data_IF_928198782038
#
_entry.id   IF_928198782038
#
_cell.length_a   1.000
_cell.length_b   1.000
_cell.length_c   1.000
_cell.angle_alpha   90.00
_cell.angle_beta   90.00
_cell.angle_gamma   90.00
#
_symmetry.space_group_name_H-M   'P 1'
#
loop_
_entity.id
_entity.type
_entity.pdbx_description
1 polymer ?
#
# COMPACT_ATOMS: atom_id res chain seq x y z
N UNK A 1 22.59 18.84 -5.49
CA UNK A 1 21.96 17.24 -5.30
C UNK A 1 22.90 16.07 -5.68
N UNK A 2 23.96 15.66 -5.09
CA UNK A 2 24.71 14.46 -5.15
C UNK A 2 23.42 13.25 -5.78
N UNK A 3 23.80 12.41 -6.61
CA UNK A 3 23.42 11.67 -7.18
C UNK A 3 23.48 10.52 -6.09
N UNK A 4 22.48 9.85 -5.00
CA UNK A 4 22.47 8.95 -4.35
C UNK A 4 22.59 7.62 -4.87
N UNK A 5 22.96 6.92 -4.12
CA UNK A 5 23.24 4.98 -4.85
C UNK A 5 21.97 4.98 -5.02
N UNK A 6 21.83 4.18 -6.52
CA UNK A 6 20.62 3.35 -6.63
C UNK A 6 19.94 2.07 -5.23
N UNK A 7 19.13 2.97 -4.97
CA UNK A 7 18.08 2.14 -3.82
C UNK A 7 18.68 2.52 -2.58
N UNK A 8 18.61 3.60 -1.92
CA UNK A 8 19.12 4.37 -0.77
C UNK A 8 17.62 4.99 -0.50
N UNK A 9 17.19 4.85 0.38
CA UNK A 9 15.98 5.62 1.19
C UNK A 9 16.50 7.13 1.07
N UNK A 10 15.49 7.81 0.78
CA UNK A 10 15.69 9.37 0.34
C UNK A 10 15.62 9.70 1.69
N UNK A 11 14.89 9.16 2.97
CA UNK A 11 15.11 10.23 4.31
C UNK A 11 15.31 8.48 5.00
N UNK A 12 15.96 8.38 6.02
CA UNK A 12 15.92 8.00 7.50
C UNK A 12 14.44 7.83 8.02
N UNK A 13 14.49 6.94 9.33
CA UNK A 13 13.34 6.60 9.74
C UNK A 13 12.66 8.34 10.62
N UNK A 14 13.66 9.19 11.18
CA UNK A 14 13.56 10.35 12.17
C UNK A 14 13.53 11.23 11.16
N UNK A 15 14.08 11.69 10.18
CA UNK A 15 13.39 12.01 9.04
C UNK A 15 11.99 12.41 8.51
N UNK A 16 11.13 11.24 8.05
CA UNK A 16 10.57 10.60 7.71
C UNK A 16 9.43 11.15 9.04
N UNK A 17 10.00 10.72 10.21
CA UNK A 17 8.77 11.25 11.64
C UNK A 17 8.81 12.92 11.40
N UNK A 18 9.73 13.46 11.23
CA UNK A 18 9.75 15.06 11.19
C UNK A 18 8.90 15.77 10.60
N UNK A 19 9.21 14.76 8.96
CA UNK A 19 8.15 15.48 7.87
C UNK A 19 6.74 15.56 7.98
N UNK A 20 6.70 14.17 8.51
CA UNK A 20 5.25 13.68 8.62
C UNK A 20 4.62 13.64 9.67
N UNK A 21 5.16 14.63 10.68
CA UNK A 21 4.31 14.57 11.97
C UNK A 21 4.12 13.34 12.54
N UNK A 22 4.46 12.23 12.24
CA UNK A 22 4.10 10.58 13.16
C UNK A 22 3.60 10.95 13.90
N UNK A 23 2.90 10.37 14.35
CA UNK A 23 2.00 9.69 15.89
C UNK A 23 1.60 8.29 15.75
N UNK A 24 1.38 7.62 16.72
CA UNK A 24 0.80 6.85 16.98
C UNK A 24 -0.78 6.23 16.55
N UNK A 25 -1.18 7.63 16.49
CA UNK A 25 -2.77 7.38 16.21
C UNK A 25 -3.40 7.80 15.08
N UNK A 26 -2.20 8.08 13.98
CA UNK A 26 -2.34 9.06 12.67
C UNK A 26 -2.79 7.34 11.98
N UNK A 27 -3.69 7.56 11.15
CA UNK A 27 -3.87 6.47 10.38
C UNK A 27 -4.53 7.24 8.88
N UNK A 28 -4.44 6.28 7.98
CA UNK A 28 -5.48 6.29 7.02
C UNK A 28 -6.27 5.11 6.20
N UNK A 29 -7.52 5.34 6.08
CA UNK A 29 -8.38 4.02 5.27
C UNK A 29 -8.18 4.06 3.99
N UNK A 30 -7.95 3.18 3.32
CA UNK A 30 -7.53 2.49 1.88
C UNK A 30 -8.83 1.87 1.69
N UNK A 31 -9.80 2.02 0.47
CA UNK A 31 -10.97 1.37 -0.06
C UNK A 31 -10.05 0.00 -0.57
N UNK A 32 -11.05 -0.75 -0.68
CA UNK A 32 -10.21 -2.27 -0.82
C UNK A 32 -10.45 -2.26 -2.33
N UNK A 33 -11.30 -1.60 -3.24
CA UNK A 33 -11.52 -1.09 -4.30
C UNK A 33 -10.36 -0.77 -5.28
N UNK A 34 -9.65 -0.22 -4.85
CA UNK A 34 -8.21 1.01 -4.77
C UNK A 34 -6.88 0.01 -5.78
N UNK A 35 -7.17 -1.41 -4.71
CA UNK A 35 -6.15 -2.15 -5.35
C UNK A 35 -6.41 -2.73 -6.19
N UNK A 36 -7.68 -3.07 -6.71
CA UNK A 36 -8.96 -4.23 -7.92
C UNK A 36 -8.18 -2.82 -9.03
N UNK A 37 -8.77 -1.39 -8.92
CA UNK A 37 -8.90 -0.04 -10.07
C UNK A 37 -6.92 -0.47 -10.68
N UNK A 38 -6.13 -0.31 -9.68
CA UNK A 38 -4.66 -0.65 -9.49
C UNK A 38 -4.10 -1.73 -11.12
N UNK A 39 -4.75 -2.58 -10.27
CA UNK A 39 -4.70 -4.07 -11.79
C UNK A 39 -5.32 -3.96 -12.65
N UNK A 40 -6.29 -3.83 -12.92
CA UNK A 40 -7.30 -3.68 -13.61
C UNK A 40 -6.73 -2.62 -14.59
N UNK A 41 -6.30 -1.50 -14.18
CA UNK A 41 -5.93 -0.40 -15.16
C UNK A 41 -4.94 -0.77 -16.32
N UNK A 42 -5.39 -0.44 -17.69
CA UNK A 42 -4.81 -1.15 -18.89
C UNK A 42 -3.34 -0.14 -19.18
N UNK A 43 -2.88 0.87 -18.63
CA UNK A 43 -1.76 1.43 -18.31
C UNK A 43 -0.95 0.88 -17.95
N UNK A 44 -1.36 0.20 -16.54
CA UNK A 44 -0.45 -1.04 -16.26
C UNK A 44 0.00 -2.67 -16.99
N UNK A 45 -0.99 -2.60 -18.18
CA UNK A 45 -1.14 -4.12 -18.49
C UNK A 45 -0.05 -4.37 -19.48
N UNK A 46 0.86 -5.30 -19.36
CA UNK A 46 1.81 -5.99 -20.60
C UNK A 46 0.87 -4.90 -22.06
N UNK A 47 2.22 -4.33 -22.60
CA UNK A 47 1.64 -3.87 -23.98
C UNK A 47 2.28 -5.23 -24.73
N UNK A 48 1.77 -5.60 -25.83
CA UNK A 48 2.07 -6.09 -26.58
C UNK A 48 2.51 -5.12 -27.91
N UNK A 49 3.69 -5.64 -28.09
CA UNK A 49 4.35 -4.53 -29.57
C UNK A 49 5.14 -5.57 -30.32
N UNK A 50 4.43 -4.86 -31.79
CA UNK A 50 4.64 -5.93 -32.55
C UNK A 50 6.10 -5.83 -33.96
N UNK A 51 7.25 -6.44 -33.41
CA UNK A 51 8.30 -5.77 -34.19
C UNK A 51 8.46 -6.63 -35.73
N UNK A 52 8.15 -6.27 -36.65
CA UNK A 52 8.60 -6.24 -38.13
C UNK A 52 10.33 -6.94 -37.82
N UNK A 53 10.85 -7.77 -38.18
CA UNK A 53 12.07 -8.42 -38.47
C UNK A 53 12.14 -8.66 -39.79
N UNK A 54 13.35 -9.11 -40.89
CA UNK A 54 14.00 -9.31 -42.04
C UNK A 54 13.28 -10.82 -41.38
N UNK A 55 12.62 -11.67 -40.41
CA UNK A 55 12.26 -13.38 -40.46
C UNK A 55 10.89 -13.07 -40.17
N UNK A 56 10.14 -11.64 -40.43
CA UNK A 56 8.78 -12.10 -39.90
C UNK A 56 8.35 -10.89 -38.60
N UNK A 57 7.44 -10.86 -38.48
CA UNK A 57 6.43 -10.19 -37.17
C UNK A 57 6.63 -11.26 -35.75
N UNK A 58 7.48 -10.33 -34.94
CA UNK A 58 8.04 -10.97 -33.69
C UNK A 58 7.16 -10.05 -32.92
N UNK A 59 6.49 -10.55 -31.87
CA UNK A 59 5.76 -9.96 -30.61
C UNK A 59 6.90 -9.97 -29.25
N UNK A 60 7.04 -8.40 -29.54
CA UNK A 60 7.91 -8.40 -28.31
C UNK A 60 6.72 -7.83 -26.95
N UNK A 61 7.06 -8.23 -25.84
CA UNK A 61 6.19 -7.76 -24.78
C UNK A 61 7.11 -6.52 -24.07
N UNK A 62 6.62 -5.28 -24.87
CA UNK A 62 6.68 -4.34 -24.10
C UNK A 62 6.14 -4.44 -23.06
N UNK A 63 6.96 -4.79 -21.79
CA UNK A 63 7.24 -3.93 -20.90
C UNK A 63 5.62 -4.28 -19.65
N UNK A 64 6.29 -5.52 -18.94
CA UNK A 64 5.06 -5.96 -17.63
C UNK A 64 4.53 -4.85 -16.55
N UNK A 65 3.50 -4.66 -16.59
CA UNK A 65 2.98 -3.58 -15.22
C UNK A 65 3.91 -3.64 -14.26
N UNK A 66 5.01 -2.47 -14.36
CA UNK A 66 5.86 -2.12 -13.55
C UNK A 66 5.50 -2.34 -12.17
N UNK A 67 5.66 -3.82 -10.99
CA UNK A 67 4.92 -3.61 -9.93
C UNK A 67 5.30 -2.01 -9.10
N UNK A 68 6.57 -1.80 -9.71
CA UNK A 68 7.30 -0.74 -8.78
C UNK A 68 6.10 1.06 -9.06
N UNK A 69 5.47 0.94 -10.52
CA UNK A 69 4.75 1.76 -10.68
C UNK A 69 3.10 1.67 -9.81
N UNK A 70 2.70 0.73 -9.58
CA UNK A 70 1.90 0.51 -9.20
C UNK A 70 1.79 0.45 -7.29
N UNK A 71 3.04 0.31 -7.06
CA UNK A 71 3.20 0.53 -5.51
C UNK A 71 3.02 2.24 -5.34
N UNK A 72 3.72 2.96 -6.51
CA UNK A 72 4.25 3.81 -6.46
C UNK A 72 2.72 4.94 -6.33
N UNK A 73 1.76 4.07 -7.70
CA UNK A 73 0.33 4.89 -7.48
C UNK A 73 -0.49 4.60 -6.31
N UNK A 74 -0.22 3.56 -5.35
CA UNK A 74 -0.71 3.64 -4.26
C UNK A 74 0.17 4.20 -3.15
N UNK A 75 0.75 3.91 -2.97
CA UNK A 75 2.35 5.23 -2.01
C UNK A 75 1.63 6.55 -2.50
N UNK A 76 1.59 6.85 -3.45
CA UNK A 76 0.87 8.30 -3.57
C UNK A 76 -0.24 8.97 -3.38
N UNK A 77 -1.72 7.85 -3.44
CA UNK A 77 -2.41 8.33 -2.95
C UNK A 77 -2.90 7.87 -1.52
N UNK A 78 -1.97 6.83 -0.67
CA UNK A 78 -1.82 6.72 0.46
C UNK A 78 -1.51 7.93 1.15
N UNK A 79 -0.76 8.97 0.42
CA UNK A 79 0.41 10.31 1.17
C UNK A 79 -0.57 11.22 0.91
N UNK A 80 -1.16 11.22 -0.50
CA UNK A 80 -2.06 12.43 -0.32
C UNK A 80 -3.05 12.52 0.83
N UNK A 81 -3.95 11.32 0.99
CA UNK A 81 -4.57 11.21 1.92
C UNK A 81 -4.26 11.29 3.28
N UNK A 82 -2.74 11.23 3.67
CA UNK A 82 -2.27 11.39 5.26
C UNK A 82 -2.46 12.67 5.33
N UNK A 83 -1.52 13.23 4.13
CA UNK A 83 -1.49 14.88 4.42
C UNK A 83 -2.80 15.83 4.06
N UNK A 84 -3.83 15.43 3.36
CA UNK A 84 -5.19 16.24 4.23
C UNK A 84 -5.89 15.48 4.87
N UNK A 85 -5.99 14.89 5.50
CA UNK A 85 -6.56 13.89 6.39
C UNK A 85 -6.10 14.51 7.80
N UNK A 86 -4.99 15.05 7.77
CA UNK A 86 -3.86 15.82 8.82
C UNK A 86 -3.92 17.43 8.88
N UNK A 87 -3.86 18.00 7.59
CA UNK A 87 -3.58 19.30 7.20
C UNK A 87 -2.36 19.41 7.04
N UNK A 88 -1.70 18.52 7.04
CA UNK A 88 -0.01 18.40 7.21
C UNK A 88 0.67 18.77 6.03
N UNK A 89 0.88 19.88 5.27
CA UNK A 89 1.30 19.98 4.41
C UNK A 89 2.94 20.98 4.45
N UNK A 90 3.20 21.09 5.56
CA UNK A 90 4.15 22.25 6.34
C UNK A 90 4.84 21.26 7.00
N UNK A 91 6.57 21.34 6.72
CA UNK A 91 7.22 20.86 7.42
C UNK A 91 8.47 21.93 7.48
N UNK A 92 9.36 21.49 8.57
CA UNK A 92 10.81 22.22 8.92
C UNK A 92 11.84 21.72 8.71
N UNK A 93 12.46 22.20 8.07
CA UNK A 93 14.01 22.38 7.44
C UNK A 93 15.19 23.51 8.27
N UNK A 94 15.57 22.77 9.74
CA UNK A 94 16.17 23.81 10.57
C UNK A 94 15.22 24.81 10.67
N UNK A 95 15.60 25.97 10.81
CA UNK A 95 14.80 27.28 10.79
C UNK A 95 13.60 27.52 9.44
N UNK A 96 13.86 27.13 8.21
CA UNK A 96 13.00 27.05 7.11
C UNK A 96 12.07 26.39 7.05
N UNK A 97 10.57 27.01 7.09
CA UNK A 97 9.49 26.47 6.38
C UNK A 97 9.53 26.14 5.41
N UNK A 98 8.91 25.16 4.66
CA UNK A 98 9.17 24.33 3.82
C UNK A 98 7.65 23.36 3.72
N UNK A 99 7.26 23.61 2.29
CA UNK A 99 5.94 23.02 1.55
C UNK A 99 6.16 21.97 1.31
N UNK A 100 5.22 21.25 1.37
CA UNK A 100 5.30 19.40 1.15
C UNK A 100 4.56 19.55 -0.21
N UNK A 101 5.61 20.08 -1.88
CA UNK A 101 5.03 19.60 -3.13
C UNK A 101 5.42 18.21 -3.84
N UNK A 102 4.54 18.39 -5.07
CA UNK A 102 4.66 16.56 -5.48
C UNK A 102 5.80 15.73 -5.51
N UNK A 103 7.56 16.87 -5.81
CA UNK A 103 8.09 16.47 -5.75
C UNK A 103 9.01 15.58 -4.53
N UNK A 104 8.49 16.80 -3.19
CA UNK A 104 9.00 15.95 -1.71
C UNK A 104 8.16 14.58 -1.61
N UNK A 105 6.54 14.43 -1.94
CA UNK A 105 5.46 13.21 -2.37
C UNK A 105 6.43 12.25 -2.99
N UNK A 106 6.90 12.52 -3.95
CA UNK A 106 7.79 11.76 -5.13
C UNK A 106 8.98 10.95 -4.25
N UNK A 107 9.49 11.53 -3.45
CA UNK A 107 10.58 11.52 -2.39
C UNK A 107 10.21 10.53 -0.81
N UNK A 108 9.05 10.73 -0.56
CA UNK A 108 8.49 10.26 0.47
C UNK A 108 7.89 8.89 0.03
N UNK A 109 7.39 8.76 -0.95
CA UNK A 109 7.63 7.14 -1.70
C UNK A 109 8.55 6.71 -2.59
N UNK A 110 9.81 6.94 -2.07
CA UNK A 110 10.96 6.32 -2.77
C UNK A 110 11.12 6.56 -4.09
N UNK A 111 10.68 7.39 -4.93
CA UNK A 111 10.83 7.64 -6.08
C UNK A 111 11.13 8.81 -6.43
N UNK A 112 12.20 9.02 -7.35
CA UNK A 112 12.87 10.54 -8.04
C UNK A 112 12.00 11.09 -8.75
N UNK A 113 12.42 12.62 -7.88
CA UNK A 113 11.46 13.80 -7.95
C UNK A 113 11.82 14.18 -9.58
N UNK A 114 12.43 13.62 -10.30
CA UNK A 114 12.66 13.98 -11.24
C UNK A 114 11.98 12.81 -12.58
N UNK A 115 11.74 11.53 -12.06
CA UNK A 115 11.17 10.61 -12.62
C UNK A 115 9.81 10.68 -14.31
N UNK A 116 10.83 10.98 -15.18
CA UNK A 116 10.02 11.52 -16.25
C UNK A 116 11.07 10.46 -17.40
N UNK A 117 9.99 10.45 -18.50
CA UNK A 117 10.18 9.26 -19.75
C UNK A 117 9.76 7.65 -19.49
N UNK A 118 10.07 7.13 -20.45
CA UNK A 118 9.49 5.61 -20.67
C UNK A 118 9.73 5.15 -19.12
N UNK A 119 10.41 4.66 -18.19
CA UNK A 119 10.31 4.58 -16.87
C UNK A 119 10.35 5.84 -15.77
N UNK A 120 9.53 6.87 -16.10
CA UNK A 120 8.97 8.15 -15.25
C UNK A 120 7.64 7.33 -14.47
N UNK A 121 7.32 8.00 -13.60
CA UNK A 121 5.93 8.27 -12.46
C UNK A 121 5.04 9.11 -12.97
N UNK A 122 5.79 9.89 -13.92
CA UNK A 122 4.61 11.52 -13.87
C UNK A 122 3.86 11.46 -14.53
N UNK A 123 3.54 10.40 -15.56
CA UNK A 123 1.71 10.48 -16.33
C UNK A 123 1.33 9.45 -15.14
N UNK A 124 1.73 9.01 -13.86
CA UNK A 124 0.29 8.69 -12.95
C UNK A 124 -0.48 9.93 -11.88
N UNK A 125 0.84 10.70 -11.68
CA UNK A 125 -0.23 12.39 -10.75
C UNK A 125 -0.12 13.07 -11.57
N UNK A 126 0.45 13.55 -13.25
CA UNK A 126 0.14 14.85 -13.71
C UNK A 126 -0.86 15.10 -14.24
N UNK A 127 -1.36 16.01 -14.59
CA UNK A 127 -2.66 16.70 -15.24
C UNK A 127 -4.06 15.36 -16.10
N UNK A 128 -4.39 14.62 -16.13
CA UNK A 128 -5.20 14.52 -17.09
C UNK A 128 -4.44 12.80 -16.76
N UNK A 129 -3.93 12.54 -16.03
CA UNK A 129 -2.75 11.87 -15.89
C UNK A 129 -3.84 10.28 -15.14
N UNK A 130 -2.96 9.18 -14.68
CA UNK A 130 -4.02 7.56 -14.54
C UNK A 130 -4.95 7.80 -13.10
N UNK A 131 -4.44 8.88 -12.56
CA UNK A 131 -5.31 9.10 -10.97
C UNK A 131 -6.35 9.82 -11.23
N UNK A 132 -5.89 10.87 -11.80
CA UNK A 132 -7.26 11.80 -11.84
C UNK A 132 -7.59 11.06 -12.90
N UNK A 133 -7.77 10.14 -13.91
CA UNK A 133 -8.50 9.48 -14.72
C UNK A 133 -9.14 8.10 -14.18
N UNK A 134 -8.57 7.85 -12.98
CA UNK A 134 -9.47 7.06 -12.30
C UNK A 134 -10.31 7.49 -10.99
N UNK A 135 -9.97 8.99 -10.87
CA UNK A 135 -10.99 9.97 -10.04
C UNK A 135 -10.10 9.83 -8.48
N UNK A 136 -9.02 9.10 -8.26
CA UNK A 136 -8.01 9.26 -6.79
C UNK A 136 -7.82 10.80 -6.54
N UNK A 137 -7.31 11.64 -7.60
CA UNK A 137 -6.42 12.84 -7.59
C UNK A 137 -6.91 13.88 -8.44
N UNK A 138 -7.18 15.23 -8.03
CA UNK A 138 -7.02 16.19 -8.89
C UNK A 138 -6.43 17.18 -7.97
N UNK A 139 -6.10 18.79 -8.79
CA UNK A 139 -5.16 19.76 -8.11
C UNK A 139 -6.45 20.61 -7.77
N UNK A 140 -6.30 20.74 -6.66
CA UNK A 140 -7.08 22.03 -5.79
C UNK A 140 -6.07 23.01 -5.16
N UNK A 141 -6.19 24.47 -5.19
CA UNK A 141 -5.60 25.44 -4.32
C UNK A 141 -6.76 25.59 -3.32
N UNK A 142 -7.70 24.62 -3.02
CA UNK A 142 -8.45 25.22 -1.64
C UNK A 142 -8.35 23.74 -0.57
N UNK A 143 -7.54 23.72 0.45
CA UNK A 143 -7.08 23.02 1.53
C UNK A 143 -6.96 22.99 2.68
N UNK A 144 -7.10 21.57 2.90
CA UNK A 144 -6.98 22.22 5.07
C UNK A 144 -5.91 22.22 5.32
N UNK A 145 -5.85 23.63 5.82
CA UNK A 145 -4.72 24.17 7.10
C UNK A 145 -4.88 23.72 8.50
N UNK A 146 -5.44 23.44 8.51
CA UNK A 146 -6.04 23.16 10.10
C UNK A 146 -7.54 21.52 10.32
N UNK A 147 -7.55 20.86 10.80
CA UNK A 147 -8.90 19.99 11.39
C UNK A 147 -9.00 19.93 12.68
N UNK A 148 -10.04 20.12 12.86
CA UNK A 148 -10.98 19.40 14.74
C UNK A 148 -11.78 18.34 14.25
N UNK A 149 -11.71 17.82 15.21
CA UNK A 149 -12.86 16.75 15.49
C UNK A 149 -13.93 17.29 16.26
N UNK A 150 -15.21 16.58 16.59
CA UNK A 150 -16.33 16.49 17.17
C UNK A 150 -15.90 16.44 18.58
N UNK A 151 -16.32 17.47 19.90
CA UNK A 151 -16.52 17.40 21.55
C UNK A 151 -18.01 17.15 21.87
N UNK A 152 -18.57 16.09 21.99
CA UNK A 152 -20.04 16.03 22.60
C UNK A 152 -19.90 16.92 23.72
N UNK A 153 -20.85 17.54 24.72
CA UNK A 153 -21.09 18.14 25.48
C UNK A 153 -20.48 17.83 26.97
N UNK A 154 -20.13 16.09 26.65
CA UNK A 154 -19.11 15.57 28.09
C UNK A 154 -17.80 15.70 27.86
N UNK A 155 -17.26 16.34 26.58
CA UNK A 155 -16.01 16.38 26.29
C UNK A 155 -15.17 15.02 25.64
N UNK A 156 -16.24 14.22 25.12
CA UNK A 156 -15.46 12.95 24.12
C UNK A 156 -15.29 13.49 23.13
N UNK A 157 -14.72 13.34 22.64
CA UNK A 157 -13.59 13.13 21.27
C UNK A 157 -14.16 12.27 20.40
N UNK A 158 -15.06 12.60 18.68
CA UNK A 158 -15.32 11.72 17.96
C UNK A 158 -14.43 11.81 16.54
N UNK A 159 -13.19 10.72 17.07
CA UNK A 159 -12.49 10.59 15.81
C UNK A 159 -12.98 10.13 14.61
N UNK A 160 -13.83 9.91 14.43
CA UNK A 160 -14.74 9.56 13.29
C UNK A 160 -14.34 10.22 11.93
N UNK A 161 -14.71 11.73 12.19
CA UNK A 161 -15.13 12.60 11.23
C UNK A 161 -14.12 13.79 11.65
N UNK A 162 -13.01 13.84 10.76
CA UNK A 162 -12.47 15.55 11.15
C UNK A 162 -13.14 16.64 10.14
N UNK A 163 -13.54 17.90 11.02
CA UNK A 163 -13.95 19.15 10.19
C UNK A 163 -12.92 19.72 9.55
N UNK A 164 -12.93 20.11 8.77
CA UNK A 164 -11.80 20.93 8.09
C UNK A 164 -11.80 22.43 7.99
N UNK A 165 -11.09 23.01 8.44
CA UNK A 165 -10.62 24.68 7.99
C UNK A 165 -9.79 24.79 6.79
N UNK A 166 -10.50 25.06 5.85
CA UNK A 166 -10.10 25.30 4.50
C UNK A 166 -9.34 27.04 4.89
N UNK A 167 -8.23 26.58 3.45
CA UNK A 167 -7.74 27.99 3.54
C UNK A 167 -8.26 28.77 3.33
N UNK A 168 -9.22 29.13 2.18
CA UNK A 168 -10.49 29.76 1.76
C UNK A 168 -11.13 30.20 2.99
N UNK A 169 -11.55 29.91 3.66
CA UNK A 169 -12.25 30.45 5.01
C UNK A 169 -11.17 31.35 5.96
N UNK A 170 -10.06 30.98 6.06
CA UNK A 170 -9.15 31.79 6.42
C UNK A 170 -7.92 33.10 5.86
N UNK A 171 -8.00 32.50 4.28
CA UNK A 171 -7.24 33.40 3.67
C UNK A 171 -7.37 35.35 3.85
N UNK A 172 -8.25 35.60 4.23
CA UNK A 172 -8.55 36.90 4.75
C UNK A 172 -8.41 37.80 5.63
N UNK A 173 -7.91 36.44 6.99
CA UNK A 173 -7.51 37.12 8.08
C UNK A 173 -5.95 36.93 7.90
N UNK A 174 -5.47 36.34 7.23
CA UNK A 174 -4.04 36.21 6.93
C UNK A 174 -3.18 37.07 6.73
N UNK A 175 -2.15 37.61 7.32
CA UNK A 175 -1.51 39.08 7.31
C UNK A 175 -1.29 39.12 5.62
N UNK A 176 -1.33 40.52 4.94
CA UNK A 176 -0.95 40.70 3.75
C UNK A 176 0.33 40.82 3.29
N UNK A 177 0.62 39.46 2.18
CA UNK A 177 1.65 39.14 1.59
C UNK A 177 2.23 37.88 2.17
N UNK A 178 1.75 36.89 3.14
CA UNK A 178 1.34 35.82 3.42
C UNK A 178 1.04 34.65 2.57
N UNK A 179 1.80 34.72 1.35
CA UNK A 179 1.89 33.64 -0.10
C UNK A 179 2.28 32.58 0.27
N UNK A 180 2.14 31.74 1.07
CA UNK A 180 2.52 30.37 1.62
C UNK A 180 1.88 29.47 1.29
N UNK A 181 0.59 29.83 1.18
CA UNK A 181 -0.63 28.81 1.04
C UNK A 181 -1.12 28.41 -0.60
N UNK A 182 -0.78 29.75 -1.57
CA UNK A 182 -0.82 30.18 -2.71
C UNK A 182 -0.54 28.87 -3.65
N UNK A 183 -0.62 27.70 -3.25
CA UNK A 183 0.08 26.25 -3.80
C UNK A 183 -1.00 25.53 -4.25
N UNK A 184 -0.78 24.47 -4.82
CA UNK A 184 -2.01 23.42 -5.26
C UNK A 184 -1.86 22.08 -4.65
N UNK A 185 -2.12 21.61 -4.12
CA UNK A 185 -2.14 20.18 -3.38
C UNK A 185 -2.80 19.06 -4.36
N UNK A 186 -2.84 17.93 -3.84
CA UNK A 186 -3.64 16.39 -4.65
C UNK A 186 -4.57 16.82 -3.74
N UNK A 187 -5.95 16.81 -4.43
CA UNK A 187 -7.00 16.36 -3.35
C UNK A 187 -7.47 15.14 -3.66
N UNK A 188 -7.47 14.35 -2.39
CA UNK A 188 -7.75 13.27 -2.77
C UNK A 188 -9.36 12.70 -2.50
N UNK A 189 -9.95 12.86 -4.01
CA UNK A 189 -11.16 12.90 -4.69
C UNK A 189 -12.27 11.65 -3.50
N UNK A 190 -11.74 10.58 -3.59
CA UNK A 190 -12.54 9.55 -3.03
C UNK A 190 -12.24 9.39 -1.69
N UNK A 191 -11.33 9.86 -0.82
CA UNK A 191 -11.40 10.33 0.63
C UNK A 191 -12.30 11.19 0.88
N UNK A 192 -13.05 12.03 0.31
CA UNK A 192 -13.78 12.89 0.70
C UNK A 192 -15.29 12.38 -0.52
N UNK A 193 -15.57 11.78 -1.76
CA UNK A 193 -16.87 11.41 -2.26
C UNK A 193 -16.71 10.19 -2.85
N UNK A 194 -17.33 9.24 -2.69
CA UNK A 194 -17.78 7.96 -2.80
C UNK A 194 -17.01 7.27 -4.32
N UNK A 195 -18.14 8.34 -5.21
CA UNK A 195 -17.62 8.04 -6.71
C UNK A 195 -17.84 9.34 -7.33
N UNK A 196 -18.11 9.70 -8.54
CA UNK A 196 -18.33 10.50 -9.69
C UNK A 196 -19.22 11.27 -9.44
N UNK A 197 -20.61 10.84 -9.00
CA UNK A 197 -22.06 11.41 -8.56
C UNK A 197 -21.53 11.93 -7.01
N UNK A 198 -21.09 11.32 -6.23
CA UNK A 198 -21.14 11.44 -4.86
C UNK A 198 -20.45 13.20 -4.72
N UNK A 199 -19.05 13.34 -5.50
CA UNK A 199 -18.47 14.05 -6.15
C UNK A 199 -19.54 15.39 -6.95
N UNK A 200 -19.94 14.81 -7.83
CA UNK A 200 -20.91 15.99 -8.67
C UNK A 200 -21.87 16.53 -7.22
N UNK A 201 -22.58 15.73 -6.95
CA UNK A 201 -23.67 15.78 -5.78
C UNK A 201 -22.90 16.77 -4.43
N UNK A 202 -21.84 16.79 -4.62
CA UNK A 202 -21.24 17.09 -3.31
C UNK A 202 -21.52 16.32 -1.87
N UNK A 203 -21.53 15.41 -2.18
CA UNK A 203 -21.67 14.34 -0.67
C UNK A 203 -20.76 13.88 -0.44
N UNK A 204 -20.56 13.71 0.88
CA UNK A 204 -19.42 13.51 2.09
C UNK A 204 -19.12 12.07 2.58
N UNK A 205 -18.96 11.12 1.36
CA UNK A 205 -19.39 9.28 1.63
C UNK A 205 -17.85 9.09 1.29
N UNK A 206 -17.15 9.08 0.98
CA UNK A 206 -15.63 8.84 0.51
C UNK A 206 -15.04 8.72 1.89
N UNK A 207 -13.96 7.75 2.00
CA UNK A 207 -13.63 6.68 3.25
C UNK A 207 -12.82 7.79 3.81
N UNK A 208 -12.91 8.99 4.30
CA UNK A 208 -12.69 9.44 5.53
C UNK A 208 -14.26 9.53 6.30
N UNK A 209 -15.00 9.51 5.60
CA UNK A 209 -16.97 9.49 6.24
C UNK A 209 -17.43 8.02 6.31
N UNK A 210 -17.26 7.48 4.84
CA UNK A 210 -17.39 5.77 5.40
C UNK A 210 -16.26 4.63 5.15
N UNK A 211 -15.88 4.13 5.95
CA UNK A 211 -14.64 3.16 6.06
C UNK A 211 -15.46 2.16 5.97
N UNK A 212 -16.19 1.54 5.76
CA UNK A 212 -16.42 0.51 5.44
C UNK A 212 -16.32 -0.27 3.70
N UNK A 213 -14.99 -1.47 3.73
CA UNK A 213 -14.70 -1.58 3.21
C UNK A 213 -13.37 -1.69 2.76
N UNK A 214 -12.53 -0.35 4.00
CA UNK A 214 -11.57 0.08 3.60
C UNK A 214 -10.83 -1.01 4.47
N UNK A 215 -9.22 -0.60 4.27
CA UNK A 215 -8.02 -1.05 5.29
C UNK A 215 -7.46 -0.16 5.59
N UNK A 216 -7.83 -0.23 7.55
CA UNK A 216 -6.94 1.02 8.13
C UNK A 216 -5.17 0.60 7.80
N UNK A 217 -4.19 1.29 7.95
CA UNK A 217 -3.14 1.32 7.60
C UNK A 217 -2.46 2.91 8.32
N UNK A 218 -1.84 2.60 9.55
CA UNK A 218 -0.78 3.52 10.39
C UNK A 218 0.54 3.91 9.37
N UNK A 219 0.48 4.96 9.68
CA UNK A 219 1.14 6.39 9.36
C UNK A 219 2.66 5.59 9.58
N UNK A 220 2.95 4.84 10.94
CA UNK A 220 4.15 4.10 11.33
C UNK A 220 4.60 3.02 10.18
N UNK A 221 3.74 2.22 9.87
CA UNK A 221 3.68 1.42 8.48
C UNK A 221 4.57 2.20 7.26
N UNK A 222 3.93 2.68 6.90
CA UNK A 222 4.39 3.55 5.99
C UNK A 222 5.86 3.97 5.93
N UNK A 223 6.21 4.64 7.10
CA UNK A 223 7.69 5.30 7.20
C UNK A 223 8.69 4.08 7.99
N UNK A 224 8.46 3.12 8.53
CA UNK A 224 9.01 1.92 8.68
C UNK A 224 9.42 1.29 7.16
N UNK A 225 8.73 1.24 6.29
CA UNK A 225 8.77 0.52 5.19
C UNK A 225 9.51 1.77 4.21
N UNK A 226 9.43 3.19 4.04
CA UNK A 226 10.23 3.91 3.59
C UNK A 226 12.14 4.36 4.02
N UNK A 227 11.56 3.67 4.91
CA UNK A 227 13.51 3.84 5.90
C UNK A 227 14.03 3.09 5.36
N UNK A 228 13.58 2.10 5.28
CA UNK A 228 14.63 0.49 5.00
C UNK A 228 14.48 0.18 2.92
N UNK A 229 15.74 0.04 2.59
CA UNK A 229 16.11 -0.15 1.34
C UNK A 229 14.94 -1.24 0.52
N UNK A 230 15.17 -2.37 1.54
CA UNK A 230 14.51 -3.90 0.88
C UNK A 230 13.05 -4.21 1.31
N UNK A 231 12.34 -3.55 1.68
CA UNK A 231 10.98 -2.69 2.07
C UNK A 231 10.49 -1.53 0.60
N UNK A 232 10.92 -0.41 1.70
CA UNK A 232 10.29 0.55 0.49
C UNK A 232 8.74 0.19 -0.14
N UNK A 233 8.62 1.07 -1.22
CA UNK A 233 6.90 1.06 -1.88
C UNK A 233 6.59 0.23 -2.23
N UNK A 234 7.17 -0.92 -2.53
CA UNK A 234 6.65 -2.66 -2.95
C UNK A 234 6.13 -3.09 -1.64
N UNK A 235 7.37 -3.27 -0.14
CA UNK A 235 7.25 -3.77 0.76
C UNK A 235 5.84 -3.04 1.62
N UNK A 236 5.59 -2.21 1.70
CA UNK A 236 4.36 -0.82 2.05
C UNK A 236 3.08 -1.45 0.96
N UNK A 237 3.33 -1.82 0.14
CA UNK A 237 2.23 -1.69 -0.90
C UNK A 237 2.08 -3.31 -1.21
N UNK A 238 2.47 -3.87 -0.71
CA UNK A 238 2.30 -5.68 -0.42
C UNK A 238 1.46 -6.12 0.61
N UNK A 239 2.19 -5.69 1.92
CA UNK A 239 1.58 -5.43 3.28
C UNK A 239 0.30 -4.79 3.22
N UNK A 240 0.34 -3.61 2.91
CA UNK A 240 -1.00 -3.10 2.70
C UNK A 240 -2.46 -3.81 1.94
N UNK A 241 -1.95 -4.54 0.49
CA UNK A 241 -2.85 -5.82 0.56
C UNK A 241 -2.95 -7.04 1.00
N UNK A 242 -2.38 -7.40 1.67
CA UNK A 242 -2.19 -8.54 2.04
C UNK A 242 -3.00 -8.55 3.78
N UNK A 243 -2.72 -6.90 4.46
CA UNK A 243 -3.93 -6.09 5.54
C UNK A 243 -5.21 -6.28 5.26
N UNK A 244 -5.42 -6.03 3.80
CA UNK A 244 -6.80 -5.50 3.50
C UNK A 244 -7.31 -7.06 3.31
N UNK A 245 -6.96 -8.12 2.27
CA UNK A 245 -7.17 -9.67 2.73
C UNK A 245 -7.88 -9.96 3.76
N UNK A 246 -6.67 -9.49 4.89
CA UNK A 246 -6.28 -10.81 6.33
C UNK A 246 -7.73 -9.80 6.86
N UNK A 247 -7.88 -8.52 6.62
CA UNK A 247 -9.12 -7.70 7.47
C UNK A 247 -10.28 -8.26 6.76
N UNK A 248 -10.60 -8.48 5.47
CA UNK A 248 -12.07 -8.88 4.76
C UNK A 248 -11.85 -10.33 5.29
N UNK A 249 -11.30 -11.42 5.39
CA UNK A 249 -11.17 -12.42 5.70
C UNK A 249 -11.47 -12.88 6.80
N UNK A 250 -10.85 -12.46 7.84
CA UNK A 250 -11.17 -12.20 9.36
C UNK A 250 -12.77 -11.86 9.34
N UNK A 251 -13.25 -10.98 8.88
CA UNK A 251 -14.66 -9.91 8.86
C UNK A 251 -16.03 -11.45 8.26
N UNK A 252 -15.55 -12.06 7.39
CA UNK A 252 -15.95 -12.89 6.64
C UNK A 252 -16.31 -14.50 6.92
N UNK A 253 -15.15 -15.06 7.76
CA UNK A 253 -14.59 -16.26 7.96
C UNK A 253 -14.33 -16.49 9.18
N UNK A 254 -13.94 -15.98 9.76
CA UNK A 254 -13.53 -16.33 11.08
C UNK A 254 -11.95 -16.60 10.96
N UNK A 255 -11.81 -16.78 10.12
CA UNK A 255 -10.36 -17.67 9.38
C UNK A 255 -8.91 -16.26 9.65
N UNK A 256 -8.19 -16.16 10.54
CA UNK A 256 -6.89 -14.64 10.62
C UNK A 256 -5.96 -15.15 9.54
N UNK A 257 -6.53 -15.04 8.45
CA UNK A 257 -5.36 -15.55 7.37
C UNK A 257 -5.95 -15.44 5.88
N UNK A 258 -5.14 -14.60 4.67
CA UNK A 258 -5.30 -15.00 3.52
C UNK A 258 -4.91 -16.28 2.36
N UNK A 259 -5.72 -17.11 2.20
CA UNK A 259 -5.46 -18.46 1.57
C UNK A 259 -5.11 -18.03 0.34
N UNK A 260 -3.93 -18.23 -0.47
CA UNK A 260 -3.59 -17.63 -1.76
C UNK A 260 -1.98 -18.76 -1.90
N UNK A 261 -2.06 -19.11 -3.18
CA UNK A 261 -0.68 -19.36 -4.34
C UNK A 261 0.05 -18.29 -4.08
N UNK A 262 1.16 -18.47 -4.30
CA UNK A 262 2.16 -17.79 -4.95
C UNK A 262 2.40 -17.14 -6.73
N UNK A 263 1.21 -17.67 -7.20
CA UNK A 263 1.18 -17.72 -8.80
C UNK A 263 -0.40 -16.33 -8.64
N UNK A 264 -1.22 -16.95 -7.55
CA UNK A 264 -2.64 -16.24 -8.01
C UNK A 264 -2.42 -14.92 -6.86
N UNK A 265 -1.40 -14.88 -5.93
CA UNK A 265 -0.71 -13.40 -5.41
C UNK A 265 0.06 -12.80 -5.95
N UNK A 266 0.73 -13.24 -7.08
CA UNK A 266 1.64 -12.71 -8.19
C UNK A 266 0.51 -12.18 -9.27
N UNK A 267 -0.27 -12.61 -9.45
CA UNK A 267 -1.42 -12.03 -10.14
C UNK A 267 -2.70 -10.67 -9.56
N UNK A 268 -2.45 -11.13 -8.72
CA UNK A 268 -3.30 -10.22 -7.21
C UNK A 268 -2.99 -9.03 -7.13
N UNK A 269 -1.36 -8.98 -6.99
CA UNK A 269 -0.83 -7.67 -6.62
C UNK A 269 -0.05 -6.78 -7.93
N UNK A 270 -0.03 -7.93 -9.36
CA UNK A 270 0.51 -7.18 -10.41
C UNK A 270 2.56 -7.42 -9.96
N UNK A 271 2.93 -8.06 -8.80
CA UNK A 271 4.40 -8.27 -8.60
C UNK A 271 4.88 -9.79 -9.14
N UNK A 272 5.79 -9.58 -9.83
CA UNK A 272 6.15 -10.97 -10.53
C UNK A 272 6.16 -12.22 -9.31
N UNK A 273 6.55 -13.47 -9.47
CA UNK A 273 6.46 -14.25 -8.45
C UNK A 273 8.14 -13.94 -8.31
N UNK A 274 9.10 -13.65 -8.32
CA UNK A 274 10.33 -13.87 -8.35
C UNK A 274 10.53 -12.62 -7.47
N UNK A 275 10.14 -11.42 -7.83
CA UNK A 275 9.99 -10.26 -6.86
C UNK A 275 9.26 -10.26 -5.16
N UNK A 276 7.94 -11.19 -5.47
CA UNK A 276 7.07 -11.69 -4.51
C UNK A 276 7.56 -12.35 -3.58
N UNK A 277 7.81 -13.48 -4.42
CA UNK A 277 8.61 -14.67 -3.10
C UNK A 277 9.66 -13.64 -2.02
N UNK A 278 10.64 -12.86 -2.77
CA UNK A 278 11.93 -12.35 -2.24
C UNK A 278 11.40 -10.98 -0.89
N UNK A 279 10.20 -10.72 -1.62
CA UNK A 279 9.32 -9.24 -0.89
C UNK A 279 8.56 -10.09 0.73
N UNK A 280 7.83 -11.24 0.48
CA UNK A 280 7.34 -11.78 1.68
C UNK A 280 8.72 -12.49 2.42
N UNK A 281 9.59 -13.02 2.01
CA UNK A 281 10.43 -13.45 3.22
C UNK A 281 11.20 -11.95 3.79
N UNK A 282 11.39 -11.09 2.93
CA UNK A 282 11.56 -9.89 3.96
C UNK A 282 10.71 -9.34 4.85
N UNK A 283 9.35 -9.17 4.28
CA UNK A 283 8.64 -8.79 5.19
C UNK A 283 8.09 -9.61 6.20
N UNK A 284 8.30 -11.29 6.28
CA UNK A 284 8.28 -12.08 7.82
C UNK A 284 10.05 -12.21 8.15
N UNK A 285 11.07 -11.57 7.65
CA UNK A 285 12.30 -10.95 8.35
C UNK A 285 11.93 -10.43 9.41
N UNK A 286 11.37 -8.79 9.07
CA UNK A 286 10.87 -7.93 9.48
C UNK A 286 9.63 -7.84 10.69
N UNK A 287 9.28 -9.17 10.85
CA UNK A 287 7.93 -9.90 11.55
C UNK A 287 6.19 -8.72 11.07
N UNK A 288 6.76 -8.55 10.13
CA UNK A 288 5.04 -7.75 9.48
C UNK A 288 4.06 -9.22 9.23
N UNK A 289 4.53 -10.00 8.68
CA UNK A 289 3.18 -11.09 8.55
C UNK A 289 4.42 -12.40 8.87
N UNK A 290 3.02 -13.34 8.63
CA UNK A 290 3.43 -15.03 8.99
C UNK A 290 2.92 -15.53 7.76
N UNK A 291 3.96 -16.37 7.00
CA UNK A 291 3.91 -17.63 6.13
C UNK A 291 3.83 -18.46 6.26
N UNK A 292 2.89 -19.60 6.06
CA UNK A 292 2.66 -21.08 6.76
C UNK A 292 4.01 -21.74 5.95
N UNK A 293 4.40 -21.24 4.47
CA UNK A 293 5.02 -22.42 4.07
C UNK A 293 4.59 -23.40 3.47
N UNK A 294 3.64 -23.77 2.86
CA UNK A 294 2.83 -25.03 2.29
C UNK A 294 4.06 -25.38 1.55
N UNK A 295 4.23 -27.07 1.43
CA UNK A 295 5.27 -27.78 0.72
C UNK A 295 4.61 -27.82 -0.82
N UNK A 296 5.55 -27.64 -1.81
CA UNK A 296 5.67 -27.60 -3.09
C UNK A 296 5.97 -29.06 -3.25
N UNK A 297 4.96 -29.83 -3.54
CA UNK A 297 4.82 -31.18 -4.27
C UNK A 297 4.95 -31.72 -5.69
N UNK A 298 6.02 -32.03 -5.96
CA UNK A 298 6.45 -32.23 -7.31
C UNK A 298 5.84 -34.16 -7.70
N UNK A 299 5.12 -33.79 -8.91
CA UNK A 299 4.34 -35.62 -9.43
C UNK A 299 3.44 -35.58 -8.45
N UNK A 300 2.11 -34.86 -7.90
CA UNK A 300 1.32 -34.54 -7.36
C UNK A 300 0.41 -35.17 -8.83
N UNK A 301 -0.63 -36.60 -8.08
CA UNK A 301 -1.86 -37.06 -9.12
C UNK A 301 -2.72 -36.06 -9.76
N UNK A 302 -3.00 -36.43 -10.77
CA UNK A 302 -4.16 -35.48 -11.09
C UNK A 302 -5.34 -35.78 -10.23
N UNK A 303 -6.15 -34.77 -9.54
CA UNK A 303 -7.24 -34.85 -9.01
C UNK A 303 -6.76 -34.18 -7.58
N UNK A 304 -5.14 -34.61 -7.19
CA UNK A 304 -4.97 -34.13 -5.55
C UNK A 304 -4.77 -32.58 -5.77
N UNK A 305 -4.94 -31.71 -4.52
CA UNK A 305 -4.17 -30.82 -4.58
C UNK A 305 -4.18 -30.58 -3.25
N UNK A 306 -2.71 -29.58 -2.64
CA UNK A 306 -2.16 -29.33 -2.03
C UNK A 306 -2.77 -28.00 -1.30
N UNK A 307 -2.86 -27.42 0.16
CA UNK A 307 -3.32 -26.31 0.86
C UNK A 307 -2.57 -25.11 0.42
N UNK A 308 -2.49 -23.97 -0.33
CA UNK A 308 -1.67 -23.10 -0.65
C UNK A 308 -1.28 -22.41 0.48
N UNK A 309 -0.43 -21.31 0.54
CA UNK A 309 -0.08 -20.68 1.31
C UNK A 309 -0.96 -19.86 2.58
N UNK A 310 -0.84 -19.79 3.52
CA UNK A 310 -1.32 -18.73 4.25
C UNK A 310 -0.60 -17.85 5.32
N UNK A 311 -1.22 -16.41 4.82
CA UNK A 311 -0.45 -15.38 5.00
C UNK A 311 -1.33 -14.37 5.96
N UNK A 312 -1.34 -14.00 6.77
CA UNK A 312 -1.09 -13.33 7.94
C UNK A 312 -0.59 -12.11 8.71
N UNK A 313 -1.07 -10.85 8.68
CA UNK A 313 -0.49 -9.86 8.42
C UNK A 313 -0.44 -9.60 10.30
N UNK A 314 0.45 -9.16 11.06
CA UNK A 314 0.75 -8.33 11.91
C UNK A 314 0.85 -6.99 12.19
N UNK A 315 0.28 -5.96 13.43
CA UNK A 315 -0.09 -4.67 13.36
C UNK A 315 1.85 -4.12 14.07
N UNK A 316 1.54 -2.71 13.85
CA UNK A 316 3.29 -2.13 13.56
C UNK A 316 4.15 -2.32 14.93
N UNK A 317 3.03 -2.24 16.09
CA UNK A 317 3.48 -3.04 17.35
C UNK A 317 4.04 -3.96 17.61
N UNK A 318 4.21 -5.18 16.60
CA UNK A 318 4.86 -6.06 16.47
C UNK A 318 6.59 -6.43 15.45
N UNK A 319 6.36 -5.04 14.84
CA UNK A 319 7.58 -5.24 13.91
C UNK A 319 8.54 -4.96 14.81
N UNK A 320 9.52 -6.04 13.97
CA UNK A 320 11.12 -6.20 14.49
C UNK A 320 11.85 -4.81 14.20
N UNK A 321 12.44 -4.21 15.28
CA UNK A 321 12.85 -2.90 14.58
C UNK A 321 14.02 -2.46 14.22
N UNK A 322 15.12 -3.84 15.00
CA UNK A 322 16.69 -3.89 14.93
C UNK A 322 17.15 -5.05 14.70
N UNK A 323 16.43 -6.17 14.69
CA UNK A 323 16.60 -7.32 14.38
C UNK A 323 16.06 -8.14 13.22
N UNK A 324 16.63 -9.03 12.71
CA UNK A 324 15.53 -9.53 11.84
C UNK A 324 15.40 -11.57 12.27
N UNK A 325 14.50 -12.08 11.84
CA UNK A 325 14.04 -13.79 12.28
C UNK A 325 14.55 -13.94 10.92
N UNK A 326 15.18 -15.36 11.24
CA UNK A 326 15.21 -16.69 9.84
C UNK A 326 13.92 -16.78 9.29
N UNK A 327 14.25 -16.85 8.74
CA UNK A 327 12.66 -17.17 7.76
C UNK A 327 12.63 -18.75 7.45
N UNK A 328 11.98 -19.68 7.52
CA UNK A 328 12.20 -20.69 6.98
C UNK A 328 12.09 -20.76 4.94
N UNK A 329 12.69 -21.57 4.20
CA UNK A 329 12.44 -21.44 3.55
C UNK A 329 11.04 -22.56 3.07
N UNK A 330 10.39 -22.38 2.06
CA UNK A 330 8.89 -23.40 1.30
C UNK A 330 9.84 -24.75 0.66
N UNK A 331 9.61 -25.84 1.52
CA UNK A 331 10.37 -27.22 1.33
C UNK A 331 9.32 -27.70 -0.14
N UNK A 332 10.93 -28.35 -0.49
CA UNK A 332 9.94 -29.03 -2.28
C UNK A 332 9.96 -30.65 -1.59
N UNK A 333 9.28 -31.49 -2.45
CA UNK A 333 9.41 -32.74 -1.94
C UNK A 333 8.40 -33.25 -2.85
N UNK A 334 9.02 -34.96 -3.09
CA UNK A 334 7.98 -35.33 -3.85
C UNK A 334 6.43 -35.94 -3.28
N UNK A 335 6.12 -36.81 -4.23
CA UNK A 335 4.69 -36.98 -3.96
C UNK A 335 4.28 -38.31 -2.99
N UNK A 336 5.44 -39.14 -2.66
CA UNK A 336 5.53 -39.99 -1.96
C UNK A 336 5.92 -39.65 -0.87
N UNK A 337 6.51 -38.92 -0.65
CA UNK A 337 7.27 -38.34 0.67
C UNK A 337 6.19 -37.69 1.18
N UNK A 338 5.14 -36.87 0.34
CA UNK A 338 4.40 -35.59 1.22
C UNK A 338 3.27 -36.99 1.42
N UNK A 339 2.40 -37.85 1.06
CA UNK A 339 1.67 -38.88 1.10
C UNK A 339 1.68 -39.45 2.00
N UNK A 340 3.23 -39.95 2.00
CA UNK A 340 3.64 -40.93 3.38
C UNK A 340 3.84 -40.20 4.88
N UNK A 341 4.21 -38.88 4.81
CA UNK A 341 4.58 -38.05 5.75
C UNK A 341 3.80 -37.17 6.19
N UNK A 342 3.27 -36.30 5.43
CA UNK A 342 2.45 -34.78 5.43
C UNK A 342 0.69 -35.35 5.62
N UNK A 343 0.43 -36.15 4.11
CA UNK A 343 -0.81 -36.17 3.66
C UNK A 343 -2.01 -35.67 3.98
N UNK A 344 -1.72 -34.41 3.74
CA UNK A 344 -2.72 -32.85 3.61
C UNK A 344 -3.28 -32.50 2.27
N UNK A 345 -4.55 -32.67 2.41
CA UNK A 345 -4.93 -32.89 0.94
C UNK A 345 -6.73 -32.07 0.88
N UNK A 346 -6.59 -30.74 -0.52
CA UNK A 346 -8.27 -30.51 0.19
C UNK A 346 -8.64 -30.98 -0.88
N UNK A 347 -10.17 -30.63 0.00
CA UNK A 347 -11.17 -31.70 -0.50
C UNK A 347 -11.33 -33.24 -0.24
N UNK A 348 -11.04 -33.39 1.40
CA UNK A 348 -10.64 -34.69 2.07
C UNK A 348 -11.39 -34.28 2.95
N UNK A 349 -12.27 -34.80 3.85
CA UNK A 349 -13.18 -34.92 5.00
C UNK A 349 -12.29 -34.27 6.44
N UNK A 350 -11.30 -34.74 5.93
CA UNK A 350 -10.36 -33.67 6.70
C UNK A 350 -9.88 -32.61 6.72
N UNK A 351 -11.39 -31.92 6.67
CA UNK A 351 -11.14 -30.14 6.00
C UNK A 351 -10.27 -29.60 7.64
N UNK A 352 -9.16 -29.04 7.87
CA UNK A 352 -8.51 -28.56 8.39
C UNK A 352 -8.95 -28.28 9.41
N UNK A 353 -9.57 -28.82 10.17
CA UNK A 353 -9.45 -28.70 11.66
C UNK A 353 -8.65 -27.71 12.39
N UNK A 354 -9.22 -26.98 12.92
CA UNK A 354 -8.23 -25.33 12.92
C UNK A 354 -7.03 -26.30 13.99
N UNK A 355 -7.25 -27.46 14.68
CA UNK A 355 -6.37 -28.10 15.80
C UNK A 355 -5.00 -28.65 14.78
N UNK A 356 -4.95 -28.94 13.85
CA UNK A 356 -3.68 -29.75 13.14
C UNK A 356 -3.42 -28.48 12.38
N UNK A 357 -3.16 -27.00 12.29
CA UNK A 357 -2.58 -25.98 11.74
C UNK A 357 -2.18 -25.66 13.58
N UNK A 358 -1.34 -26.04 14.17
CA UNK A 358 -0.54 -25.85 14.97
C UNK A 358 0.13 -24.84 14.23
N UNK A 359 -1.06 -23.52 14.28
CA UNK A 359 0.26 -22.15 13.64
C UNK A 359 0.67 -21.96 15.18
N UNK A 360 2.50 -22.45 15.17
CA UNK A 360 3.21 -22.36 16.17
C UNK A 360 3.10 -20.70 15.71
N UNK A 361 2.51 -19.78 15.99
CA UNK A 361 2.53 -18.04 16.65
C UNK A 361 3.19 -18.49 17.65
N UNK A 362 4.22 -17.39 17.95
CA UNK A 362 5.10 -17.50 19.06
C UNK A 362 3.62 -16.93 20.21
N UNK A 363 3.32 -17.89 20.89
CA UNK A 363 2.28 -17.83 22.36
C UNK A 363 2.99 -17.38 23.38
N UNK A 364 4.65 -16.61 23.39
CA UNK A 364 5.14 -16.09 24.17
C UNK A 364 5.73 -14.85 23.62
N UNK A 365 5.41 -13.79 23.42
CA UNK A 365 5.93 -12.21 23.53
C UNK A 365 4.59 -11.55 24.40
#
# INVERSE_FOLDING_TARGET
>A
MERKKVGTPYFNELELNNILKVNSNKKVFIPNQFFKDLIECNEFKPKISKIKTHEGTVNTYEKEANANHIAFAFCFVYMISYLYRYANYIYYKGEEECFIDDKLIYMLCGTSPTSRGKDGVSYITKKDGLLERLGYSVKEDDFPIDYVYYVDVFGNVDYSFPDFILYSKVKYDLPTGYNKYNKKINYPIRAMHYDKESESANTLDGYFYDVQYSTEIKINVFTYCMARKELGKLGFYLYAYLKSRCDYFYATTDRKGYVRTLQDLSEDTGIGKSVLSKLLTVLEEHNMIFNSHNHYVIGLPKGKKVPPNTYITFDFEDFYKYEKKSVETRKVVSYEYYDSKVGVYLGTIEEVNEVNIELKMPLNL
#
